data_IF_933392855762
#
_entry.id   IF_933392855762
#
_cell.length_a   1.000
_cell.length_b   1.000
_cell.length_c   1.000
_cell.angle_alpha   90.00
_cell.angle_beta   90.00
_cell.angle_gamma   90.00
#
_symmetry.space_group_name_H-M   'P 1'
#
loop_
_entity.id
_entity.type
_entity.pdbx_description
1 polymer ?
#
# COMPACT_ATOMS: atom_id res chain seq x y z
N UNK A 1 -0.51 -8.17 19.98
CA UNK A 1 -0.88 -7.84 18.58
C UNK A 1 -0.26 -6.88 18.23
N UNK A 2 1.07 -7.23 17.41
CA UNK A 2 1.52 -5.48 16.69
C UNK A 2 0.77 -4.81 16.36
N UNK A 3 0.07 -3.22 16.59
CA UNK A 3 -0.78 -2.55 15.55
C UNK A 3 0.13 -2.56 14.31
N UNK A 4 -0.33 -2.64 13.42
CA UNK A 4 -0.14 -2.12 11.94
C UNK A 4 -0.76 -0.94 11.37
N UNK A 5 0.04 -0.03 10.90
CA UNK A 5 -0.31 1.00 10.02
C UNK A 5 -0.29 0.46 8.57
N UNK A 6 -1.76 0.09 8.13
CA UNK A 6 -1.83 -0.31 6.60
C UNK A 6 -2.29 1.16 5.85
N UNK A 7 -1.06 0.93 4.61
CA UNK A 7 -1.78 1.92 3.12
C UNK A 7 -1.47 1.12 2.27
N UNK A 8 -2.44 0.96 1.76
CA UNK A 8 -2.74 0.55 -0.14
C UNK A 8 -3.11 0.95 -1.17
N UNK A 9 -3.13 0.27 -2.25
CA UNK A 9 -3.82 0.55 -3.65
C UNK A 9 -4.45 -0.40 -4.02
N UNK A 10 -5.65 -0.03 -4.43
CA UNK A 10 -6.56 -1.10 -5.17
C UNK A 10 -6.64 -0.88 -6.80
N UNK A 11 -6.61 -1.74 -7.86
CA UNK A 11 -6.55 -1.70 -9.33
C UNK A 11 -7.51 -2.69 -9.43
N UNK A 12 -7.84 -1.32 -11.00
CA UNK A 12 -9.03 -2.61 -11.82
C UNK A 12 -8.29 -3.52 -12.37
N UNK A 13 -7.64 -3.88 -12.47
CA UNK A 13 -7.28 -5.11 -13.69
C UNK A 13 -7.03 -6.39 -12.78
N UNK A 14 -7.17 -7.81 -13.99
CA UNK A 14 -7.23 -9.42 -13.86
C UNK A 14 -5.74 -9.51 -13.54
N UNK A 15 -4.80 -9.46 -13.32
CA UNK A 15 -3.23 -10.35 -12.42
C UNK A 15 -2.39 -8.98 -12.08
N UNK A 16 -1.71 -9.43 -10.64
CA UNK A 16 -0.64 -8.83 -9.93
C UNK A 16 0.54 -9.37 -10.30
N UNK A 17 0.32 -10.39 -10.98
CA UNK A 17 1.77 -10.69 -11.75
C UNK A 17 2.81 -9.68 -12.51
N UNK A 18 2.26 -8.77 -12.98
CA UNK A 18 3.07 -7.54 -13.39
C UNK A 18 3.42 -6.36 -12.50
N UNK A 19 2.90 -6.39 -11.57
CA UNK A 19 3.13 -5.67 -10.49
C UNK A 19 3.77 -6.20 -9.06
N UNK A 20 4.31 -7.11 -9.22
CA UNK A 20 5.14 -7.86 -8.03
C UNK A 20 6.61 -7.47 -8.89
N UNK A 21 7.01 -7.34 -10.06
CA UNK A 21 7.89 -6.98 -10.66
C UNK A 21 8.29 -5.75 -10.70
N UNK A 22 7.35 -4.75 -11.11
CA UNK A 22 7.82 -3.29 -10.88
C UNK A 22 7.87 -2.92 -9.16
N UNK A 23 7.50 -3.41 -8.12
CA UNK A 23 7.44 -3.02 -6.90
C UNK A 23 8.68 -3.82 -6.21
N UNK A 24 9.29 -4.85 -6.85
CA UNK A 24 10.44 -5.63 -6.14
C UNK A 24 11.66 -4.57 -6.66
N UNK A 25 11.66 -3.56 -8.46
CA UNK A 25 11.93 -2.74 -8.86
C UNK A 25 12.26 -1.22 -8.57
N UNK A 26 10.80 -0.90 -7.76
CA UNK A 26 10.94 0.23 -6.93
C UNK A 26 11.57 0.30 -5.66
N UNK A 27 11.43 -0.70 -5.28
CA UNK A 27 11.76 -1.32 -3.83
C UNK A 27 13.30 -0.85 -3.87
N UNK A 28 13.88 -2.14 -4.42
CA UNK A 28 15.55 -2.11 -5.21
C UNK A 28 16.25 -1.09 -5.56
N UNK A 29 15.38 0.27 -6.04
CA UNK A 29 16.24 1.54 -6.61
C UNK A 29 16.07 2.19 -4.98
N UNK A 30 15.46 2.26 -4.31
CA UNK A 30 15.94 2.98 -2.29
C UNK A 30 17.03 2.44 -2.31
N UNK A 31 18.46 3.51 -2.11
CA UNK A 31 19.51 3.31 -1.28
C UNK A 31 19.36 2.57 0.28
N UNK A 32 18.00 2.89 0.82
CA UNK A 32 17.98 2.59 2.02
C UNK A 32 17.05 1.47 2.21
N UNK A 33 17.06 1.24 1.55
CA UNK A 33 15.53 0.00 1.85
C UNK A 33 16.18 -1.14 1.09
N UNK A 34 16.60 -2.36 2.41
CA UNK A 34 16.70 -3.93 1.93
C UNK A 34 15.56 -5.07 1.78
N UNK A 35 15.72 -5.73 0.79
CA UNK A 35 14.34 -6.34 0.58
C UNK A 35 15.00 -7.79 1.46
N UNK A 36 14.77 -8.16 2.67
CA UNK A 36 15.23 -8.87 3.67
C UNK A 36 14.62 -10.56 3.25
N UNK A 37 13.18 -10.78 2.58
CA UNK A 37 13.15 -11.96 2.07
C UNK A 37 11.45 -12.05 1.38
N UNK A 38 11.72 -13.15 0.69
CA UNK A 38 10.17 -12.80 -0.33
C UNK A 38 9.42 -13.94 0.47
N UNK A 39 7.70 -14.03 0.58
CA UNK A 39 6.89 -14.98 0.62
C UNK A 39 6.33 -15.67 -0.59
N UNK A 40 6.77 -16.80 -1.30
CA UNK A 40 6.20 -17.44 -2.28
C UNK A 40 4.89 -18.54 -2.05
N UNK A 41 3.59 -18.20 -2.37
CA UNK A 41 2.51 -19.18 -2.17
C UNK A 41 2.65 -19.95 -3.21
N UNK A 42 2.47 -21.37 -3.08
CA UNK A 42 2.15 -22.44 -3.74
C UNK A 42 0.63 -22.81 -3.59
N UNK A 43 -0.33 -22.54 -4.74
CA UNK A 43 -1.69 -23.47 -4.69
C UNK A 43 -1.57 -24.97 -5.07
N UNK A 44 -0.94 -25.16 -5.47
CA UNK A 44 -0.71 -27.09 -5.82
C UNK A 44 -0.47 -27.61 -4.86
N UNK A 45 0.50 -27.33 -3.62
CA UNK A 45 1.00 -27.36 -2.32
C UNK A 45 0.45 -27.58 -1.21
N UNK A 46 -0.82 -25.98 -1.17
CA UNK A 46 -1.22 -25.32 -0.30
C UNK A 46 -0.17 -24.84 0.75
N UNK A 47 0.93 -24.48 0.28
CA UNK A 47 2.42 -24.12 1.10
C UNK A 47 3.24 -23.22 0.89
N UNK A 48 3.14 -22.28 1.79
CA UNK A 48 4.46 -20.70 1.58
C UNK A 48 5.60 -21.45 2.12
N UNK A 49 6.49 -20.93 1.22
CA UNK A 49 8.40 -20.77 1.17
C UNK A 49 8.84 -19.26 1.68
N UNK A 50 9.68 -19.64 2.16
CA UNK A 50 10.68 -18.14 1.93
C UNK A 50 11.62 -18.17 1.18
N UNK A 51 11.74 -17.23 0.14
CA UNK A 51 12.90 -17.13 -0.57
C UNK A 51 13.67 -15.72 -0.82
N UNK A 52 14.97 -15.63 -1.36
CA UNK A 52 15.55 -14.70 -1.34
C UNK A 52 15.57 -14.22 -2.52
N UNK A 53 15.50 -12.93 -3.11
CA UNK A 53 15.27 -12.11 -4.16
C UNK A 53 15.94 -12.78 -5.57
N UNK A 54 17.11 -13.55 -5.63
CA UNK A 54 17.91 -13.93 -6.45
C UNK A 54 17.65 -15.45 -6.87
N UNK A 55 16.71 -15.99 -5.98
CA UNK A 55 15.84 -17.77 -6.62
C UNK A 55 14.91 -16.85 -6.98
N UNK A 56 13.88 -16.15 -6.53
CA UNK A 56 12.71 -15.56 -7.60
C UNK A 56 13.37 -15.17 -8.80
N UNK A 57 13.78 -14.63 -8.67
CA UNK A 57 14.67 -14.17 -10.50
C UNK A 57 14.68 -15.30 -11.03
N UNK A 58 15.88 -16.18 -10.47
CA UNK A 58 16.14 -17.38 -11.15
C UNK A 58 14.38 -18.39 -11.65
N UNK A 59 13.92 -18.50 -10.57
CA UNK A 59 12.68 -19.19 -11.08
C UNK A 59 11.80 -18.94 -11.84
N UNK A 60 11.81 -17.72 -12.03
CA UNK A 60 11.03 -16.82 -12.67
C UNK A 60 9.38 -16.34 -11.69
N UNK A 61 9.49 -17.25 -10.45
CA UNK A 61 8.62 -17.43 -9.75
C UNK A 61 7.67 -15.93 -9.27
N UNK A 62 7.65 -15.22 -9.95
CA UNK A 62 7.29 -13.77 -9.47
C UNK A 62 5.27 -13.97 -9.35
N UNK A 63 4.52 -14.91 -10.19
CA UNK A 63 3.15 -14.81 -9.85
C UNK A 63 2.79 -15.75 -9.18
N UNK A 64 4.33 -16.08 -7.91
CA UNK A 64 3.77 -16.61 -6.38
C UNK A 64 4.05 -16.13 -5.54
N UNK A 65 4.51 -15.02 -5.90
CA UNK A 65 4.71 -14.21 -4.54
C UNK A 65 3.70 -13.00 -3.93
N UNK A 66 3.60 -13.62 -2.60
CA UNK A 66 2.33 -12.88 -1.64
C UNK A 66 2.38 -11.47 -0.91
N UNK A 67 4.09 -11.91 -0.29
CA UNK A 67 4.39 -10.81 0.15
C UNK A 67 6.21 -10.52 -0.04
N UNK A 68 6.69 -9.30 0.24
CA UNK A 68 7.75 -8.53 0.34
C UNK A 68 8.13 -8.36 1.41
N UNK A 69 9.37 -8.60 2.57
CA UNK A 69 9.72 -8.44 3.83
C UNK A 69 10.79 -7.46 3.58
N UNK A 70 10.83 -5.74 3.98
CA UNK A 70 11.65 -4.97 3.47
C UNK A 70 12.09 -4.35 5.07
N UNK A 71 13.15 -4.01 4.59
CA UNK A 71 13.60 -3.00 6.10
C UNK A 71 14.58 -1.96 5.32
N UNK A 72 14.31 -0.72 6.37
CA UNK A 72 14.81 0.47 6.23
C UNK A 72 16.23 0.28 7.02
N UNK A 73 17.33 0.46 6.55
CA UNK A 73 19.27 -0.07 6.85
C UNK A 73 19.25 1.17 8.27
N UNK A 74 18.86 2.39 7.90
CA UNK A 74 19.17 3.63 8.60
C UNK A 74 18.61 3.66 9.55
N UNK A 75 17.40 3.17 10.08
CA UNK A 75 16.28 3.19 11.04
C UNK A 75 15.89 1.97 12.06
N UNK A 76 16.41 0.87 11.54
CA UNK A 76 15.92 -0.36 11.73
C UNK A 76 14.52 -0.53 11.47
N UNK A 77 13.94 0.00 10.68
CA UNK A 77 11.84 0.15 10.57
C UNK A 77 11.72 -1.02 9.51
N UNK A 78 11.14 -2.14 10.00
CA UNK A 78 10.77 -2.90 9.11
C UNK A 78 9.37 -2.69 8.70
N UNK A 79 9.04 -2.86 7.13
CA UNK A 79 7.86 -2.85 6.81
C UNK A 79 7.37 -4.35 5.67
N UNK A 80 6.23 -4.21 5.12
CA UNK A 80 6.06 -5.77 4.53
C UNK A 80 5.00 -5.01 3.18
N UNK A 81 5.05 -5.51 1.93
CA UNK A 81 4.38 -5.25 1.06
C UNK A 81 3.68 -6.37 0.60
N UNK A 82 2.13 -6.60 0.63
CA UNK A 82 1.38 -7.91 0.12
C UNK A 82 0.50 -7.63 -0.81
N UNK A 83 0.58 -8.37 -1.33
CA UNK A 83 0.20 -8.65 -2.89
C UNK A 83 -0.99 -9.70 -2.83
N UNK A 84 -2.51 -9.46 -2.75
CA UNK A 84 -3.85 -9.50 -2.84
C UNK A 84 -4.53 -9.35 -4.08
N UNK A 85 -5.30 -10.69 -4.83
CA UNK A 85 -5.75 -10.72 -5.24
C UNK A 85 -7.32 -11.74 -5.02
N UNK A 86 -8.40 -11.19 -5.85
CA UNK A 86 -9.64 -11.89 -5.24
C UNK A 86 -10.41 -11.61 -6.23
N UNK A 87 -11.59 -12.77 -7.00
CA UNK A 87 -12.31 -12.46 -7.73
C UNK A 87 -12.64 -10.90 -8.34
N UNK A 88 -12.45 -10.00 -9.24
CA UNK A 88 -12.50 -9.05 -9.91
C UNK A 88 -11.78 -8.24 -9.16
N UNK A 89 -10.80 -8.11 -7.82
CA UNK A 89 -10.51 -7.29 -7.26
C UNK A 89 -8.15 -7.70 -7.24
N UNK A 90 -7.90 -6.43 -7.18
CA UNK A 90 -6.33 -6.70 -6.29
C UNK A 90 -6.12 -5.76 -6.00
N UNK A 91 -5.04 -5.83 -4.70
CA UNK A 91 -4.56 -4.98 -4.07
C UNK A 91 -3.28 -5.15 -3.57
N UNK A 92 -2.72 -4.08 -3.14
CA UNK A 92 -0.78 -3.89 -2.91
C UNK A 92 -1.35 -3.34 -1.20
N UNK A 93 -1.05 -3.98 -0.11
CA UNK A 93 -0.56 -3.40 1.00
C UNK A 93 0.94 -2.94 1.33
N UNK A 94 0.46 -1.88 2.19
CA UNK A 94 2.01 -1.62 2.65
C UNK A 94 2.03 -1.30 4.36
N UNK A 95 2.20 -2.70 5.22
CA UNK A 95 1.85 -2.56 6.24
C UNK A 95 3.72 -2.15 7.08
N UNK A 96 3.04 -1.09 7.84
CA UNK A 96 4.16 -0.63 8.82
C UNK A 96 3.92 -1.14 10.16
N UNK A 97 5.12 -1.78 11.05
CA UNK A 97 4.93 -2.36 11.92
C UNK A 97 4.70 -0.39 13.12
N UNK A 98 3.99 -0.61 13.92
CA UNK A 98 3.11 0.74 14.53
C UNK A 98 4.33 0.76 15.95
N UNK A 99 4.68 -0.50 16.65
CA UNK A 99 5.47 -0.23 17.40
C UNK A 99 6.31 0.74 17.81
N UNK A 100 7.02 1.53 16.87
CA UNK A 100 7.93 2.71 16.48
C UNK A 100 7.54 3.96 15.81
N UNK A 101 6.12 4.00 15.14
CA UNK A 101 5.58 4.80 14.20
C UNK A 101 5.61 6.13 15.24
N UNK A 102 5.03 6.26 16.45
CA UNK A 102 5.06 7.15 17.52
C UNK A 102 6.09 8.06 17.75
N UNK A 103 6.96 7.18 17.69
CA UNK A 103 8.01 7.74 18.46
C UNK A 103 8.90 8.13 17.54
N UNK A 104 9.05 7.88 15.89
CA UNK A 104 9.76 8.39 14.80
C UNK A 104 8.97 9.96 14.01
N UNK A 105 7.52 9.43 13.99
CA UNK A 105 6.65 10.37 13.52
C UNK A 105 5.47 10.96 14.33
N UNK A 106 4.68 12.38 14.05
CA UNK A 106 3.96 12.44 14.31
C UNK A 106 2.70 12.54 13.08
N UNK A 107 1.83 11.96 13.77
CA UNK A 107 0.61 11.26 12.88
C UNK A 107 0.25 11.80 11.95
N UNK A 108 0.50 13.36 11.97
CA UNK A 108 0.04 14.45 10.12
C UNK A 108 1.60 14.62 9.95
N UNK A 109 2.64 14.04 10.14
CA UNK A 109 3.90 13.70 9.32
C UNK A 109 3.64 12.09 8.70
N UNK A 110 3.47 11.39 9.43
CA UNK A 110 3.01 10.11 8.90
C UNK A 110 2.30 9.98 8.08
N UNK A 111 1.39 10.37 8.27
CA UNK A 111 0.04 10.78 6.68
C UNK A 111 0.31 11.42 5.75
N UNK A 112 1.06 12.45 5.71
CA UNK A 112 1.66 13.28 4.64
C UNK A 112 2.56 12.26 3.78
N UNK A 113 3.28 11.38 4.43
CA UNK A 113 4.60 10.72 3.81
C UNK A 113 3.88 9.56 3.28
N UNK A 114 2.88 9.25 4.18
CA UNK A 114 1.78 7.83 3.36
C UNK A 114 0.88 8.57 1.97
N UNK A 115 0.77 9.36 2.00
CA UNK A 115 -0.09 9.95 0.41
C UNK A 115 0.81 10.41 0.17
N UNK A 116 2.38 10.75 0.12
CA UNK A 116 2.88 11.39 -0.60
C UNK A 116 4.16 10.38 -1.61
N UNK A 117 3.99 8.78 -0.86
CA UNK A 117 3.97 7.47 -1.29
C UNK A 117 3.22 6.91 -2.49
N UNK A 118 1.84 7.11 -1.64
CA UNK A 118 0.82 6.59 -2.77
C UNK A 118 0.58 7.19 -4.14
N UNK A 119 0.43 8.91 -3.66
CA UNK A 119 0.80 9.40 -5.09
C UNK A 119 1.47 9.21 -6.02
N UNK A 120 3.01 8.99 -5.48
CA UNK A 120 4.27 8.04 -5.99
C UNK A 120 4.01 7.47 -6.77
N UNK A 121 3.53 6.11 -6.18
CA UNK A 121 2.99 4.49 -6.87
C UNK A 121 1.91 5.23 -8.17
N UNK A 122 1.15 5.72 -8.14
CA UNK A 122 0.42 6.25 -9.13
C UNK A 122 1.08 6.60 -10.08
N UNK A 123 1.93 6.90 -10.14
CA UNK A 123 2.88 7.72 -11.15
C UNK A 123 3.87 6.44 -12.22
N UNK A 124 4.16 4.79 -11.17
CA UNK A 124 4.15 4.25 -11.56
C UNK A 124 3.38 3.17 -12.59
N UNK A 125 1.93 2.97 -11.69
CA UNK A 125 1.11 1.98 -11.76
C UNK A 125 -0.46 2.87 -11.68
N UNK A 126 -1.10 3.32 -12.10
CA UNK A 126 -2.31 3.63 -11.52
C UNK A 126 -3.16 2.70 -11.32
N UNK A 127 -3.38 3.25 -10.19
CA UNK A 127 -5.03 2.54 -9.23
C UNK A 127 -6.52 2.88 -8.84
N UNK A 128 -7.52 2.37 -8.92
CA UNK A 128 -8.84 3.17 -9.03
C UNK A 128 -9.15 4.08 -7.33
N UNK A 129 -7.69 3.33 -6.39
CA UNK A 129 -7.91 4.22 -5.20
C UNK A 129 -7.24 4.10 -4.14
N UNK A 130 -6.24 4.42 -3.34
CA UNK A 130 -5.78 4.30 -2.65
C UNK A 130 -5.94 4.88 -0.87
N UNK A 131 -5.59 4.42 0.21
CA UNK A 131 -6.34 4.68 1.41
C UNK A 131 -5.21 4.29 2.54
N UNK A 132 -5.02 4.99 3.89
CA UNK A 132 -4.61 4.62 5.04
C UNK A 132 -5.63 4.24 6.34
N UNK A 133 -5.64 3.09 6.82
CA UNK A 133 -5.54 3.08 8.30
C UNK A 133 -5.02 1.93 9.16
N UNK A 134 -5.67 1.49 10.21
CA UNK A 134 -4.92 0.76 11.35
C UNK A 134 -5.84 -0.39 10.99
N UNK A 135 -7.37 -0.72 10.57
CA UNK A 135 -8.43 -1.76 10.57
C UNK A 135 -8.33 -2.00 9.03
N UNK A 136 -8.05 -1.33 7.71
CA UNK A 136 -8.58 -1.06 6.53
C UNK A 136 -8.18 -2.57 6.07
N UNK A 137 -8.36 -3.78 6.28
CA UNK A 137 -7.69 -5.12 6.11
C UNK A 137 -9.16 -5.41 6.09
N UNK A 138 -9.92 -5.56 7.04
CA UNK A 138 -11.70 -5.95 6.88
C UNK A 138 -12.65 -5.68 6.39
N UNK A 139 -12.19 -4.63 5.65
CA UNK A 139 -13.64 -4.09 4.71
C UNK A 139 -13.04 -4.07 3.48
N UNK A 140 -11.97 -4.17 2.97
CA UNK A 140 -11.59 -3.49 1.42
C UNK A 140 -12.07 -4.78 0.57
N UNK A 141 -11.83 -6.08 1.62
CA UNK A 141 -11.83 -7.38 0.98
C UNK A 141 -13.60 -7.54 0.25
N UNK A 142 -14.29 -7.25 1.42
CA UNK A 142 -15.47 -7.39 0.79
C UNK A 142 -16.54 -6.67 -0.44
N UNK A 143 -15.95 -5.80 -0.26
CA UNK A 143 -16.54 -4.42 -1.40
C UNK A 143 -15.81 -3.42 -2.20
N UNK A 144 -14.77 -3.95 -2.30
CA UNK A 144 -13.84 -2.90 -3.01
C UNK A 144 -14.68 -1.50 -3.92
N UNK A 145 -15.80 -1.63 -4.92
CA UNK A 145 -16.35 -0.82 -5.25
C UNK A 145 -17.30 0.53 -4.67
N UNK A 146 -17.46 -0.29 -3.27
CA UNK A 146 -18.25 0.74 -2.40
C UNK A 146 -17.36 2.02 -1.73
N UNK A 147 -16.57 2.63 -2.27
CA UNK A 147 -16.00 3.68 -2.04
C UNK A 147 -17.01 4.90 -2.02
N UNK A 148 -17.55 5.22 -1.15
CA UNK A 148 -18.24 6.36 -1.08
C UNK A 148 -17.31 7.09 -0.24
N UNK A 149 -16.64 8.09 -0.67
CA UNK A 149 -15.78 8.87 0.04
C UNK A 149 -16.24 9.56 1.29
N UNK A 150 -17.42 10.16 1.32
CA UNK A 150 -17.87 10.61 2.58
C UNK A 150 -18.56 9.74 3.26
N UNK A 151 -18.87 8.37 3.17
CA UNK A 151 -18.91 7.28 4.48
C UNK A 151 -17.75 6.66 4.11
N UNK A 152 -16.64 6.77 3.92
CA UNK A 152 -15.56 5.94 3.63
C UNK A 152 -15.58 5.56 5.31
N UNK A 153 -15.16 4.24 5.23
CA UNK A 153 -14.51 3.68 6.77
C UNK A 153 -13.20 4.21 6.97
N UNK A 154 -12.35 4.42 6.10
CA UNK A 154 -10.62 4.82 6.08
C UNK A 154 -9.80 5.92 6.30
N UNK A 155 -9.81 6.02 7.79
CA UNK A 155 -9.11 7.00 8.10
C UNK A 155 -8.36 7.83 7.00
N UNK A 156 -7.96 7.78 5.92
CA UNK A 156 -7.46 8.78 4.17
C UNK A 156 -7.86 7.23 3.25
N UNK A 157 -8.00 8.17 2.32
CA UNK A 157 -9.20 7.63 1.28
C UNK A 157 -8.39 9.08 0.06
N UNK A 158 -7.95 8.36 -0.74
CA UNK A 158 -7.49 9.02 -1.91
C UNK A 158 -7.60 8.79 -3.25
N UNK A 159 -8.07 9.94 -4.21
CA UNK A 159 -9.25 9.05 -5.31
C UNK A 159 -8.54 10.16 -6.50
N UNK A 160 -7.61 9.29 -7.34
CA UNK A 160 -7.53 9.95 -8.95
C UNK A 160 -8.48 10.38 -9.98
N UNK A 161 -8.87 11.56 -9.69
CA UNK A 161 -9.64 12.21 -10.40
C UNK A 161 -9.39 13.02 -11.73
N UNK A 162 -9.02 13.06 -13.33
CA UNK A 162 -8.99 14.29 -13.88
C UNK A 162 -7.65 14.94 -13.81
N UNK A 163 -6.86 13.69 -13.58
CA UNK A 163 -5.42 13.96 -13.53
C UNK A 163 -5.16 14.47 -11.78
N UNK A 164 -5.66 14.58 -11.38
CA UNK A 164 -5.74 15.53 -9.85
C UNK A 164 -5.74 14.12 -8.60
N UNK A 165 -5.34 14.54 -7.50
CA UNK A 165 -5.52 13.42 -6.73
C UNK A 165 -6.57 14.26 -5.67
N UNK A 166 -7.82 13.69 -5.29
CA UNK A 166 -8.78 14.18 -4.38
C UNK A 166 -8.34 12.81 -2.89
N UNK A 167 -7.94 13.96 -1.60
CA UNK A 167 -7.68 13.67 -0.36
C UNK A 167 -8.47 13.59 0.17
N UNK A 168 -9.49 12.57 0.76
CA UNK A 168 -10.71 12.58 2.20
C UNK A 168 -9.84 11.94 3.35
N UNK A 169 -9.96 13.00 4.00
CA UNK A 169 -9.27 12.64 5.65
C UNK A 169 -10.82 12.53 6.64
N UNK A 170 -10.59 11.33 7.51
CA UNK A 170 -11.02 11.46 8.22
C UNK A 170 -10.46 11.37 9.44
N UNK A 171 -10.62 11.62 11.02
CA UNK A 171 -10.30 11.83 12.07
C UNK A 171 -9.67 10.21 12.69
N UNK A 172 -8.28 10.33 12.77
CA UNK A 172 -7.47 8.77 13.53
C UNK A 172 -8.17 8.61 14.98
N UNK A 173 -8.38 9.63 15.81
CA UNK A 173 -9.26 9.44 17.05
C UNK A 173 -10.48 8.40 16.93
N UNK A 174 -10.55 7.21 17.13
CA UNK A 174 -11.31 6.33 17.15
C UNK A 174 -11.88 6.20 18.58
N UNK A 175 -12.61 7.35 19.36
CA UNK A 175 -12.90 7.42 20.40
C UNK A 175 -14.42 6.35 20.30
N UNK A 176 -14.67 5.79 19.51
CA UNK A 176 -16.24 4.89 19.54
C UNK A 176 -17.83 5.82 19.63
N UNK A 177 -17.44 7.16 19.82
CA UNK A 177 -18.16 8.35 20.56
C UNK A 177 -18.70 9.35 19.34
N UNK A 178 -17.66 10.29 18.74
CA UNK A 178 -17.54 11.41 18.68
C UNK A 178 -17.84 11.27 16.69
N UNK A 179 -18.35 12.09 15.99
CA UNK A 179 -18.37 12.02 14.58
C UNK A 179 -17.04 12.15 14.29
N UNK A 180 -16.84 11.65 12.91
CA UNK A 180 -15.00 11.88 12.54
C UNK A 180 -14.79 13.38 11.80
N UNK A 181 -14.40 14.27 12.25
CA UNK A 181 -13.97 15.12 10.86
C UNK A 181 -13.68 14.91 9.81
N UNK A 182 -14.16 15.27 8.71
CA UNK A 182 -14.33 15.06 7.55
C UNK A 182 -13.10 16.63 6.85
N UNK A 183 -12.13 15.95 6.24
CA UNK A 183 -11.42 17.67 5.31
C UNK A 183 -11.72 16.47 4.14
N UNK A 184 -11.44 17.86 2.80
CA UNK A 184 -11.66 16.93 1.66
C UNK A 184 -10.21 18.45 1.24
N UNK A 185 -9.18 17.93 0.45
CA UNK A 185 -8.70 18.35 -0.68
C UNK A 185 -8.42 18.04 -1.80
N UNK A 186 -7.72 18.68 -2.59
CA UNK A 186 -7.17 17.86 -3.90
C UNK A 186 -5.56 18.73 -4.24
N UNK A 187 -4.92 17.90 -4.48
CA UNK A 187 -3.60 17.61 -4.76
C UNK A 187 -3.21 18.07 -6.39
N UNK A 188 -3.37 19.05 -6.76
CA UNK A 188 -2.88 18.81 -8.58
C UNK A 188 -1.61 17.81 -8.56
N UNK A 189 -1.54 17.33 -9.93
CA UNK A 189 -0.82 16.64 -10.16
C UNK A 189 -0.02 17.58 -11.93
N UNK A 190 1.04 18.21 -11.23
CA UNK A 190 1.21 19.24 -12.74
C UNK A 190 1.67 17.94 -13.46
N UNK A 191 1.71 17.67 -14.41
CA UNK A 191 2.34 16.81 -15.42
C UNK A 191 4.29 17.30 -15.50
N UNK A 192 4.79 16.77 -14.70
CA UNK A 192 6.43 16.67 -15.07
C UNK A 192 6.47 15.94 -16.46
N UNK A 193 6.99 16.57 -17.40
CA UNK A 193 7.34 16.31 -18.65
C UNK A 193 7.29 14.78 -18.67
N UNK A 194 6.40 13.92 -19.59
CA UNK A 194 6.85 12.53 -20.28
C UNK A 194 7.46 12.73 -21.22
N UNK A 195 8.85 12.19 -21.08
CA UNK A 195 9.45 12.44 -21.87
C UNK A 195 9.40 11.13 -23.03
N UNK A 196 9.00 11.43 -24.18
CA UNK A 196 8.50 10.82 -25.39
C UNK A 196 10.07 9.40 -25.54
#
# INVERSE_FOLDING_TARGET
MSSFVSSGCVYKQSSYKNLVKIYIDLISSKANVEIENIVCYSPESDLSSTKNLEEVKKDNSFSKVTHINCKQVRDNLEFVVRFYEEQNYQGVLFDLSYDYLPEMFSPKSLENKLISILITIYSYYPYYFSFIDTEAEVDMFHNPRNIEPLESPYATLILPKNDDFHVYLNTWEIDGISERKKKHYVIKNTPLHRTN
#
